data_IF_181936681358
#
_entry.id   IF_181936681358
#
_cell.length_a   1.000
_cell.length_b   1.000
_cell.length_c   1.000
_cell.angle_alpha   90.00
_cell.angle_beta   90.00
_cell.angle_gamma   90.00
#
_symmetry.space_group_name_H-M   'P 1'
#
loop_
_entity.id
_entity.type
_entity.pdbx_description
1 polymer ?
#
# COMPACT_ATOMS: atom_id res chain seq x y z
N UNK A 1 21.00 -4.92 19.67
CA UNK A 1 20.88 -3.45 19.11
C UNK A 1 20.35 -3.65 17.68
N UNK A 2 19.43 -3.40 17.15
CA UNK A 2 18.69 -3.68 15.93
C UNK A 2 19.33 -2.04 15.79
N UNK A 3 20.55 -2.03 14.13
CA UNK A 3 20.66 -1.04 13.65
C UNK A 3 19.86 -0.50 12.37
N UNK A 4 19.75 0.96 11.61
CA UNK A 4 18.77 1.75 11.00
C UNK A 4 18.33 0.74 9.81
N UNK A 5 19.47 -0.02 9.48
CA UNK A 5 19.17 -0.88 7.84
C UNK A 5 17.77 -1.68 8.40
N UNK A 6 18.07 -2.77 9.71
CA UNK A 6 17.02 -3.52 9.99
C UNK A 6 15.69 -2.95 10.04
N UNK A 7 15.29 -1.17 11.07
CA UNK A 7 14.13 -1.47 10.62
C UNK A 7 13.99 -0.62 9.54
N UNK A 8 13.94 -0.21 8.55
CA UNK A 8 14.00 -0.14 7.43
C UNK A 8 13.48 -0.98 6.52
N UNK A 9 14.37 -2.33 6.60
CA UNK A 9 14.20 -3.36 5.81
C UNK A 9 12.13 -3.92 6.40
N UNK A 10 12.25 -4.07 8.04
CA UNK A 10 11.28 -4.10 8.34
C UNK A 10 9.93 -3.17 8.08
N UNK A 11 10.20 -2.14 8.26
CA UNK A 11 9.11 -1.10 7.06
C UNK A 11 9.14 -1.42 6.16
N UNK A 12 10.17 -1.47 5.26
CA UNK A 12 9.51 -2.52 3.72
C UNK A 12 8.79 -3.55 3.21
N UNK A 13 9.25 -4.70 4.31
CA UNK A 13 8.02 -5.45 4.22
C UNK A 13 6.82 -5.34 5.00
N UNK A 14 6.81 -4.49 5.92
CA UNK A 14 5.16 -4.31 6.23
C UNK A 14 4.39 -3.42 5.10
N UNK A 15 4.92 -2.65 4.15
CA UNK A 15 4.63 -2.42 3.05
C UNK A 15 3.84 -3.08 1.58
N UNK A 16 5.09 -4.55 1.69
CA UNK A 16 4.75 -5.40 0.84
C UNK A 16 3.68 -6.53 1.70
N UNK A 17 3.47 -6.61 2.71
CA UNK A 17 2.56 -7.05 3.50
C UNK A 17 1.41 -6.68 3.49
N UNK A 18 1.26 -5.14 3.49
CA UNK A 18 0.01 -5.11 3.02
C UNK A 18 -0.81 -4.83 1.82
N UNK A 19 0.36 -4.61 0.85
CA UNK A 19 -0.12 -4.08 -0.78
C UNK A 19 0.40 -5.48 -1.87
N UNK A 20 0.87 -6.46 -1.62
CA UNK A 20 1.34 -7.40 -2.21
C UNK A 20 0.95 -8.73 -1.18
N UNK A 21 0.18 -9.25 -0.45
CA UNK A 21 0.44 -10.44 0.62
C UNK A 21 0.68 -11.86 0.03
N UNK A 22 0.41 -11.63 -1.58
CA UNK A 22 0.51 -13.34 -1.95
C UNK A 22 1.70 -13.27 -2.34
N UNK A 23 2.98 -11.89 -2.23
CA UNK A 23 4.17 -12.41 -2.47
C UNK A 23 4.97 -12.72 -1.02
N UNK A 24 5.71 -13.90 -1.78
CA UNK A 24 6.72 -14.19 0.04
C UNK A 24 8.29 -13.74 -0.12
N UNK A 25 8.62 -13.32 0.75
CA UNK A 25 9.93 -12.58 0.21
C UNK A 25 11.21 -14.47 0.38
N UNK A 26 12.12 -14.18 -0.30
CA UNK A 26 13.05 -15.33 -0.78
C UNK A 26 12.45 -16.62 -1.53
N UNK A 27 11.06 -16.27 -1.55
CA UNK A 27 10.57 -17.20 -3.38
C UNK A 27 10.17 -16.30 -4.32
N UNK A 28 8.93 -15.77 -4.13
CA UNK A 28 8.62 -14.76 -5.29
C UNK A 28 9.86 -13.59 -5.34
N UNK A 29 10.47 -13.17 -4.56
CA UNK A 29 11.03 -11.90 -4.42
C UNK A 29 12.76 -12.09 -4.08
N UNK A 30 13.53 -11.19 -4.15
CA UNK A 30 14.49 -10.94 -3.46
C UNK A 30 14.68 -10.08 -2.61
N UNK A 31 15.03 -10.55 -0.99
CA UNK A 31 15.03 -8.95 0.16
C UNK A 31 16.05 -8.05 -0.24
N UNK A 32 15.70 -7.07 0.25
CA UNK A 32 16.26 -5.39 0.18
C UNK A 32 18.31 -5.79 0.14
N UNK A 33 18.65 -5.50 0.23
CA UNK A 33 20.43 -5.51 0.36
C UNK A 33 20.53 -4.35 0.21
N UNK A 34 21.71 -3.97 1.49
CA UNK A 34 22.37 -2.77 2.11
C UNK A 34 22.63 -1.58 1.22
N UNK A 35 22.78 -1.93 -0.25
CA UNK A 35 23.36 -0.81 -1.18
C UNK A 35 22.03 -0.18 -1.60
N UNK A 36 21.01 -1.15 -1.84
CA UNK A 36 19.50 -0.47 -2.09
C UNK A 36 18.89 0.13 -1.00
N UNK A 37 18.87 -0.05 0.09
CA UNK A 37 18.18 0.67 1.46
C UNK A 37 19.44 2.40 1.22
N UNK A 38 20.98 2.22 1.19
CA UNK A 38 21.43 3.46 0.96
C UNK A 38 21.10 4.49 0.38
N UNK A 39 20.55 3.63 -1.34
CA UNK A 39 19.79 5.03 -1.84
C UNK A 39 18.24 4.97 -1.65
N UNK A 40 17.70 4.00 -0.72
CA UNK A 40 16.07 4.55 -0.57
C UNK A 40 16.06 4.80 1.01
N UNK A 41 14.96 5.93 0.91
CA UNK A 41 14.98 6.62 1.94
C UNK A 41 13.54 6.14 2.27
N UNK A 42 13.26 5.75 4.06
CA UNK A 42 12.60 5.27 4.41
C UNK A 42 11.84 5.82 6.00
N UNK A 43 10.88 6.49 5.83
CA UNK A 43 10.40 7.22 7.12
C UNK A 43 8.80 6.36 7.84
N UNK A 44 9.28 6.08 8.78
CA UNK A 44 7.95 6.14 9.55
C UNK A 44 7.28 7.40 10.44
N UNK A 45 5.93 7.50 10.00
CA UNK A 45 4.91 8.28 11.06
C UNK A 45 4.53 8.02 12.17
N UNK A 46 5.05 8.60 12.95
CA UNK A 46 3.80 8.12 14.45
C UNK A 46 2.67 9.36 14.40
N UNK A 47 1.20 8.44 14.45
CA UNK A 47 0.31 9.38 14.68
C UNK A 47 -0.19 9.21 15.97
N UNK A 48 0.20 10.45 16.63
CA UNK A 48 -0.02 10.84 18.02
C UNK A 48 -1.51 11.19 17.73
N UNK A 49 -2.05 12.39 17.05
CA UNK A 49 -3.56 12.79 17.03
C UNK A 49 -3.67 12.44 15.49
N UNK A 50 -4.97 12.63 15.08
CA UNK A 50 -5.40 12.46 13.74
C UNK A 50 -6.78 13.35 13.56
N UNK A 51 -7.16 13.65 12.87
CA UNK A 51 -8.60 14.19 12.27
C UNK A 51 -8.83 13.73 11.00
N UNK A 52 -9.86 13.43 10.36
CA UNK A 52 -10.68 12.99 9.30
C UNK A 52 -12.38 13.52 9.01
N UNK A 53 -11.93 13.62 7.62
CA UNK A 53 -13.68 14.17 7.48
C UNK A 53 -13.98 13.34 5.98
N UNK A 54 -15.15 12.44 6.40
CA UNK A 54 -15.60 11.74 4.92
C UNK A 54 -17.17 12.50 4.58
N UNK A 55 -16.99 12.87 3.31
CA UNK A 55 -18.99 13.12 3.05
C UNK A 55 -19.11 12.00 2.11
N UNK A 56 -20.55 11.22 2.81
CA UNK A 56 -21.22 10.23 2.38
C UNK A 56 -22.69 10.92 1.82
N UNK A 57 -22.84 11.22 0.66
CA UNK A 57 -24.31 11.07 -0.30
C UNK A 57 -24.70 9.71 -0.35
N UNK A 58 -26.09 10.09 -0.74
CA UNK A 58 -26.91 8.72 -1.65
C UNK A 58 -26.60 8.83 -2.78
N UNK A 59 -26.41 7.30 -3.76
CA UNK A 59 -25.97 7.31 -5.09
C UNK A 59 -26.32 8.06 -5.80
N UNK A 60 -28.22 8.72 -5.54
CA UNK A 60 -28.67 9.11 -6.30
C UNK A 60 -29.13 10.38 -5.90
N UNK A 61 -27.91 11.41 -5.17
CA UNK A 61 -28.24 12.85 -5.24
C UNK A 61 -28.57 13.65 -6.47
N UNK A 62 -29.14 14.38 -6.05
CA UNK A 62 -29.17 15.58 -7.16
C UNK A 62 -27.94 16.22 -7.81
N UNK A 63 -27.86 16.02 -9.24
CA UNK A 63 -26.73 16.18 -9.73
C UNK A 63 -25.40 15.15 -9.88
N UNK A 64 -26.19 14.19 -9.35
CA UNK A 64 -25.17 12.50 -9.65
C UNK A 64 -24.79 12.51 -11.14
N UNK A 65 -23.29 12.44 -11.09
CA UNK A 65 -22.92 12.18 -12.85
C UNK A 65 -22.90 10.32 -12.84
N UNK A 66 -23.23 9.65 -13.60
CA UNK A 66 -23.63 8.04 -14.13
C UNK A 66 -22.43 7.60 -14.68
N UNK A 67 -21.37 7.42 -14.84
CA UNK A 67 -20.83 6.72 -15.77
C UNK A 67 -21.10 5.61 -16.47
N UNK A 68 -21.40 5.94 -17.86
CA UNK A 68 -21.83 4.49 -19.09
C UNK A 68 -21.06 3.89 -18.92
N UNK A 69 -21.67 2.36 -18.37
CA UNK A 69 -20.49 1.50 -18.34
C UNK A 69 -19.94 1.22 -19.73
N UNK A 70 -18.46 0.72 -19.44
CA UNK A 70 -18.06 -0.81 -19.35
C UNK A 70 -16.75 -0.88 -18.63
N UNK A 71 -16.66 -1.85 -17.92
CA UNK A 71 -15.80 -2.10 -17.15
C UNK A 71 -14.78 -3.17 -18.20
N UNK A 72 -12.93 -2.54 -18.52
CA UNK A 72 -12.21 -3.00 -19.11
C UNK A 72 -11.77 -4.52 -18.72
N UNK A 73 -12.09 -4.76 -17.53
CA UNK A 73 -11.53 -6.19 -16.19
C UNK A 73 -12.34 -6.95 -16.49
N UNK A 74 -11.99 -7.97 -17.52
CA UNK A 74 -12.65 -9.36 -16.95
C UNK A 74 -12.25 -9.82 -15.84
N UNK A 75 -12.83 -10.05 -14.49
CA UNK A 75 -12.40 -10.80 -13.44
C UNK A 75 -12.11 -11.86 -13.99
N UNK A 76 -11.19 -13.20 -14.25
CA UNK A 76 -11.29 -14.58 -14.79
C UNK A 76 -11.81 -15.17 -14.24
N UNK A 77 -12.78 -15.67 -14.53
CA UNK A 77 -14.06 -17.03 -14.37
C UNK A 77 -13.36 -18.20 -13.96
N UNK A 78 -13.33 -18.58 -12.61
CA UNK A 78 -13.16 -20.32 -12.51
C UNK A 78 -14.62 -20.70 -12.58
#
# INVERSE_FOLDING_TARGET
MAGEGYEATAALQLLLDKYAPHLCAGEDYRPPVAEELRRTSVFRIRIDSWSAKKKEVEEDFAGAYFYAEQPVLRANQS
#
